data_IF_005036900313
#
_entry.id   IF_005036900313
#
_cell.length_a   1.000
_cell.length_b   1.000
_cell.length_c   1.000
_cell.angle_alpha   90.00
_cell.angle_beta   90.00
_cell.angle_gamma   90.00
#
_symmetry.space_group_name_H-M   'P 1'
#
loop_
_entity.id
_entity.type
_entity.pdbx_description
1 polymer ?
#
# COMPACT_ATOMS: atom_id res chain seq x y z
N UNK A 1 -7.84 20.97 22.31
CA UNK A 1 -7.32 19.84 21.98
C UNK A 1 -7.67 19.50 20.79
N UNK A 2 -9.47 19.39 20.66
CA UNK A 2 -10.37 18.76 19.59
C UNK A 2 -9.65 19.63 18.08
N UNK A 3 -9.68 21.44 18.05
CA UNK A 3 -9.76 21.88 17.08
C UNK A 3 -8.15 21.64 16.21
N UNK A 4 -7.03 21.66 17.53
CA UNK A 4 -5.55 21.43 16.98
C UNK A 4 -5.72 19.96 16.39
N UNK A 5 -6.40 18.91 16.95
CA UNK A 5 -6.49 17.00 15.94
C UNK A 5 -7.49 17.52 14.66
N UNK A 6 -8.01 18.07 14.79
CA UNK A 6 -8.79 18.42 13.00
C UNK A 6 -7.27 19.22 12.52
N UNK A 7 -7.13 20.56 12.75
CA UNK A 7 -6.11 20.69 11.98
C UNK A 7 -4.59 20.25 11.92
N UNK A 8 -4.19 18.95 12.01
CA UNK A 8 -3.19 18.44 12.64
C UNK A 8 -3.63 17.69 11.16
N UNK A 9 -4.46 16.78 10.95
CA UNK A 9 -5.17 15.47 10.04
C UNK A 9 -4.77 16.32 8.87
N UNK A 10 -5.37 17.88 8.56
CA UNK A 10 -5.16 18.39 7.44
C UNK A 10 -4.04 18.90 6.92
N UNK A 11 -3.52 19.90 8.30
CA UNK A 11 -2.09 19.81 7.53
C UNK A 11 -0.76 18.77 7.35
N UNK A 12 -1.07 17.59 8.16
CA UNK A 12 -0.51 16.22 7.64
C UNK A 12 -0.56 15.84 6.50
N UNK A 13 -1.41 15.92 5.77
CA UNK A 13 -2.38 15.26 4.41
C UNK A 13 -1.88 16.44 3.58
N UNK A 14 -1.71 17.77 3.91
CA UNK A 14 -0.88 18.64 3.21
C UNK A 14 0.46 18.42 2.53
N UNK A 15 1.20 17.21 3.64
CA UNK A 15 2.81 17.37 3.54
C UNK A 15 3.46 18.36 3.25
N UNK A 16 3.57 19.27 4.16
CA UNK A 16 4.79 19.65 4.27
C UNK A 16 6.09 19.64 4.13
N UNK A 17 7.00 20.22 3.50
CA UNK A 17 8.36 20.03 3.55
C UNK A 17 9.11 19.19 4.51
N UNK A 18 8.88 20.28 5.36
CA UNK A 18 9.35 20.38 6.60
C UNK A 18 8.99 18.61 7.77
N UNK A 19 7.68 18.54 7.90
CA UNK A 19 7.35 17.62 8.13
C UNK A 19 8.05 15.81 8.59
N UNK A 20 9.18 15.64 7.46
CA UNK A 20 9.85 14.64 7.78
C UNK A 20 10.68 14.83 9.18
N UNK A 21 11.33 16.11 9.69
CA UNK A 21 12.05 16.83 10.86
C UNK A 21 11.08 16.34 11.95
N UNK A 22 9.71 16.53 11.80
CA UNK A 22 8.88 17.10 12.55
C UNK A 22 8.31 15.39 13.23
N UNK A 23 8.01 14.85 11.91
CA UNK A 23 7.10 13.35 12.31
C UNK A 23 7.38 12.39 13.40
N UNK A 24 8.66 12.60 13.73
CA UNK A 24 8.70 11.48 15.22
C UNK A 24 8.30 11.75 16.23
N UNK A 25 8.53 13.72 16.98
CA UNK A 25 8.10 13.92 17.53
C UNK A 25 6.30 14.10 17.74
N UNK A 26 5.78 14.63 16.91
CA UNK A 26 4.70 15.03 16.54
C UNK A 26 3.81 13.16 16.48
N UNK A 27 4.34 12.21 16.25
CA UNK A 27 3.73 10.71 16.52
C UNK A 27 3.86 10.43 17.69
N UNK A 28 4.96 11.03 18.64
CA UNK A 28 4.82 10.56 20.26
C UNK A 28 4.09 11.30 20.88
N UNK A 29 3.74 13.01 20.62
CA UNK A 29 2.89 13.40 21.10
C UNK A 29 1.60 13.26 20.70
N UNK A 30 1.24 12.75 19.72
CA UNK A 30 0.11 12.76 19.41
C UNK A 30 -0.72 11.28 20.19
N UNK A 31 0.16 9.95 20.46
CA UNK A 31 0.26 8.68 21.29
C UNK A 31 0.20 9.11 22.51
N UNK A 32 0.30 10.16 23.16
CA UNK A 32 0.57 10.97 24.92
C UNK A 32 -0.74 11.85 24.92
N UNK A 33 -1.49 12.24 23.70
CA UNK A 33 -2.55 12.75 24.05
C UNK A 33 -3.38 11.99 24.54
N UNK A 34 -3.85 12.98 25.69
CA UNK A 34 -5.36 12.54 26.43
C UNK A 34 -6.58 13.08 25.83
N UNK A 35 -7.36 12.48 25.03
CA UNK A 35 -8.57 13.13 24.47
C UNK A 35 -9.74 13.51 26.09
N UNK A 36 -10.73 14.03 25.15
CA UNK A 36 -11.74 13.78 26.82
C UNK A 36 -12.99 13.65 26.06
N UNK A 37 -13.83 12.53 26.75
CA UNK A 37 -14.63 11.79 26.68
C UNK A 37 -16.03 13.02 26.70
N UNK A 38 -15.94 13.85 26.85
CA UNK A 38 -17.17 14.93 26.45
C UNK A 38 -17.31 15.50 25.26
N UNK A 39 -18.16 14.03 24.61
CA UNK A 39 -18.89 14.28 23.13
C UNK A 39 -20.13 15.67 23.55
N UNK A 40 -19.58 16.49 22.92
CA UNK A 40 -20.34 17.75 22.92
C UNK A 40 -21.64 17.03 21.71
N UNK A 41 -22.80 17.47 22.12
CA UNK A 41 -24.04 17.00 21.60
C UNK A 41 -23.87 17.93 20.06
N UNK A 42 -23.93 17.12 19.07
CA UNK A 42 -23.96 17.40 17.64
C UNK A 42 -22.46 17.16 17.18
N UNK A 43 -21.53 17.10 17.46
CA UNK A 43 -20.41 16.84 16.79
C UNK A 43 -20.05 15.06 16.67
N UNK A 44 -20.23 14.51 15.18
CA UNK A 44 -20.59 13.25 14.67
C UNK A 44 -18.82 12.35 15.12
N UNK A 45 -17.57 12.56 15.41
CA UNK A 45 -16.78 12.37 15.33
C UNK A 45 -16.40 12.50 17.07
N UNK A 46 -15.64 11.62 17.11
CA UNK A 46 -14.73 11.49 18.68
C UNK A 46 -13.69 12.07 18.72
N UNK A 47 -13.07 12.88 19.90
CA UNK A 47 -11.63 13.34 20.02
C UNK A 47 -10.60 12.41 19.69
N UNK A 48 -11.15 10.87 20.10
CA UNK A 48 -10.36 9.87 19.66
C UNK A 48 -9.91 9.40 18.43
N UNK A 49 -11.05 9.63 17.74
CA UNK A 49 -11.02 9.59 16.37
C UNK A 49 -10.12 10.44 15.36
N UNK A 50 -10.37 11.26 16.27
CA UNK A 50 -9.50 12.48 14.96
C UNK A 50 -8.18 12.42 15.65
N UNK A 51 -7.55 12.38 16.34
CA UNK A 51 -6.44 11.79 17.16
C UNK A 51 -6.01 10.57 16.54
N UNK A 52 -6.56 9.73 16.19
CA UNK A 52 -6.68 8.33 15.36
C UNK A 52 -5.91 8.70 13.76
N UNK A 53 -7.29 9.80 13.37
CA UNK A 53 -7.03 9.47 12.14
C UNK A 53 -5.77 10.54 11.50
N UNK A 54 -5.30 11.92 12.71
CA UNK A 54 -4.12 12.50 12.60
C UNK A 54 -2.91 11.24 12.27
N UNK A 55 -2.54 10.47 12.74
CA UNK A 55 -1.69 9.62 13.32
C UNK A 55 -1.64 8.58 11.87
N UNK A 56 -3.00 8.04 11.59
CA UNK A 56 -2.81 7.64 10.30
C UNK A 56 -2.49 8.23 9.16
N UNK A 57 -2.83 9.49 9.08
CA UNK A 57 -2.15 10.44 7.93
C UNK A 57 -0.82 10.90 8.29
N UNK A 58 -0.20 10.79 9.18
CA UNK A 58 1.00 10.51 9.42
C UNK A 58 1.80 9.36 9.20
N UNK A 59 1.18 8.21 9.38
CA UNK A 59 2.05 7.04 8.85
C UNK A 59 1.67 6.78 7.22
N UNK A 60 0.84 7.67 6.78
CA UNK A 60 0.66 7.58 5.18
C UNK A 60 1.64 8.43 4.44
N UNK A 61 1.81 8.96 5.27
CA UNK A 61 2.66 10.81 5.12
C UNK A 61 4.07 10.53 5.02
N UNK A 62 4.67 9.99 6.16
CA UNK A 62 5.99 10.07 6.55
C UNK A 62 6.39 8.98 7.47
N UNK A 63 6.25 7.08 6.76
CA UNK A 63 6.03 5.70 7.16
C UNK A 63 7.31 5.63 7.49
N UNK A 64 8.87 5.79 7.46
CA UNK A 64 9.95 5.34 8.05
C UNK A 64 9.86 5.94 9.20
N UNK A 65 9.69 7.74 9.64
CA UNK A 65 10.05 8.37 10.84
C UNK A 65 8.78 7.92 11.60
N UNK A 66 7.74 8.02 11.38
CA UNK A 66 6.55 7.32 12.15
C UNK A 66 6.32 6.09 12.76
N UNK A 67 7.33 4.91 12.03
CA UNK A 67 7.17 3.78 12.27
C UNK A 67 8.07 3.70 13.47
N UNK A 68 9.27 4.26 13.16
CA UNK A 68 10.61 3.80 13.83
C UNK A 68 10.28 4.53 15.49
N UNK A 69 9.58 5.18 15.75
CA UNK A 69 8.66 5.77 17.40
C UNK A 69 7.74 5.25 17.40
N UNK A 70 6.58 4.88 16.70
CA UNK A 70 5.63 3.85 16.97
C UNK A 70 5.77 2.53 18.02
N UNK A 71 6.57 1.77 16.44
CA UNK A 71 7.19 0.68 16.93
C UNK A 71 8.40 0.59 18.37
N UNK A 72 8.68 1.50 18.93
CA UNK A 72 9.72 2.02 19.97
C UNK A 72 8.89 1.94 20.83
N UNK A 73 8.13 2.85 20.98
CA UNK A 73 6.85 2.78 21.71
C UNK A 73 5.92 2.02 22.06
N UNK A 74 5.80 0.82 21.43
CA UNK A 74 4.90 -0.12 21.56
C UNK A 74 5.29 -1.10 22.74
N UNK A 75 6.66 -1.30 22.67
CA UNK A 75 7.75 -2.27 23.64
C UNK A 75 7.79 -1.05 24.96
N UNK A 76 7.77 0.24 24.32
CA UNK A 76 8.58 0.97 25.75
C UNK A 76 8.02 0.68 27.10
N UNK A 77 8.44 1.07 28.51
CA UNK A 77 7.42 1.36 29.60
C UNK A 77 6.67 2.22 29.76
N UNK A 78 6.87 2.92 28.98
CA UNK A 78 5.91 4.53 29.29
C UNK A 78 5.04 4.74 28.61
N UNK A 79 4.19 3.63 28.32
CA UNK A 79 3.00 3.76 27.61
C UNK A 79 1.74 2.80 27.89
N UNK A 80 0.88 2.66 28.18
CA UNK A 80 -0.31 1.94 28.68
C UNK A 80 -1.06 1.20 27.69
N UNK A 81 -1.78 -0.12 28.11
CA UNK A 81 -2.25 -0.63 27.51
C UNK A 81 -3.49 -0.03 26.06
N UNK A 82 -3.78 1.05 26.50
CA UNK A 82 -5.06 1.19 25.53
C UNK A 82 -4.21 1.92 24.45
N UNK A 83 -3.09 3.00 24.97
CA UNK A 83 -2.34 3.39 24.12
C UNK A 83 -1.20 2.19 22.90
N UNK A 84 -0.94 0.96 23.52
CA UNK A 84 -0.41 -0.10 22.73
C UNK A 84 -1.33 -0.44 21.45
N UNK A 85 -2.78 -0.37 22.22
CA UNK A 85 -3.55 -0.83 20.98
C UNK A 85 -3.86 0.36 20.01
N UNK A 86 -3.92 1.30 20.81
CA UNK A 86 -4.27 2.82 19.69
C UNK A 86 -3.04 2.88 18.69
N UNK A 87 -1.89 2.38 19.10
CA UNK A 87 -0.68 2.12 17.96
C UNK A 87 -0.89 0.90 16.87
N UNK A 88 -1.21 -0.20 17.41
CA UNK A 88 -1.50 -1.32 16.79
C UNK A 88 -2.92 -0.69 15.64
N UNK A 89 -3.73 -0.35 16.13
CA UNK A 89 -5.02 -0.12 15.18
C UNK A 89 -4.09 1.15 13.95
N UNK A 90 -4.00 2.20 14.62
CA UNK A 90 -3.19 2.84 13.74
C UNK A 90 -2.45 2.21 12.43
N UNK A 91 -1.23 1.62 12.94
CA UNK A 91 -0.26 0.72 12.27
C UNK A 91 -1.44 0.33 11.24
N UNK A 92 -2.24 -0.71 11.87
CA UNK A 92 -3.29 -1.39 11.16
C UNK A 92 -3.64 -0.39 9.95
N UNK A 93 -4.63 0.94 9.93
CA UNK A 93 -5.39 1.36 9.32
C UNK A 93 -4.49 2.22 8.58
N UNK A 94 -3.22 2.78 8.97
CA UNK A 94 -2.20 2.99 8.01
C UNK A 94 -1.93 2.15 7.04
N UNK A 95 -1.30 0.79 7.21
CA UNK A 95 -1.42 -0.24 6.15
C UNK A 95 -2.46 -0.72 5.09
N UNK A 96 -3.88 -0.54 5.52
CA UNK A 96 -4.98 -0.64 4.68
C UNK A 96 -4.78 0.69 3.85
N UNK A 97 -4.23 2.17 4.32
CA UNK A 97 -4.42 3.02 3.54
C UNK A 97 -3.60 3.41 2.71
N UNK A 98 -2.14 2.67 2.94
CA UNK A 98 -1.29 2.26 1.98
C UNK A 98 -1.60 1.60 0.60
N UNK A 99 -2.13 0.25 1.33
CA UNK A 99 -2.68 -0.39 -0.05
C UNK A 99 -3.85 -0.01 -0.71
N UNK A 100 -4.65 0.94 -0.17
CA UNK A 100 -5.67 1.07 -1.02
C UNK A 100 -5.51 2.35 -1.65
N UNK A 101 -3.91 3.30 -1.90
CA UNK A 101 -3.47 4.16 -2.28
C UNK A 101 -4.05 4.45 -3.62
N UNK A 102 -5.64 4.90 -3.58
CA UNK A 102 -5.84 5.83 -5.31
C UNK A 102 -4.19 6.62 -5.58
N UNK A 103 -3.56 6.35 -6.66
CA UNK A 103 -2.73 6.82 -7.39
C UNK A 103 -3.33 8.17 -7.71
N UNK A 104 -3.54 9.28 -6.20
CA UNK A 104 -3.64 10.73 -6.61
C UNK A 104 -2.64 11.91 -6.43
N UNK A 105 -1.31 11.05 -5.61
CA UNK A 105 -0.12 11.73 -5.98
C UNK A 105 0.32 11.62 -7.24
N UNK A 106 -0.25 12.97 -8.46
CA UNK A 106 0.64 13.26 -9.35
C UNK A 106 2.15 13.58 -9.44
N UNK A 107 2.91 12.94 -8.93
CA UNK A 107 3.65 12.84 -9.87
C UNK A 107 4.10 12.96 -11.14
N UNK A 108 3.76 14.44 -11.67
CA UNK A 108 4.22 14.20 -13.66
C UNK A 108 5.17 13.86 -13.52
N UNK A 109 5.49 12.57 -13.82
CA UNK A 109 6.90 11.96 -14.65
C UNK A 109 6.76 12.89 -16.08
N UNK A 110 6.81 14.23 -16.57
CA UNK A 110 7.15 14.65 -17.99
C UNK A 110 8.39 13.53 -18.74
N UNK A 111 7.75 12.27 -18.62
CA UNK A 111 8.47 11.71 -20.05
C UNK A 111 8.65 12.76 -20.89
N UNK A 112 9.58 13.26 -21.04
CA UNK A 112 10.20 13.98 -22.33
C UNK A 112 11.02 13.51 -23.37
N UNK A 113 10.15 12.58 -23.80
CA UNK A 113 10.98 12.01 -25.34
C UNK A 113 11.32 13.14 -26.12
N UNK A 114 12.29 13.47 -25.74
CA UNK A 114 12.43 14.83 -27.29
C UNK A 114 13.52 14.05 -28.39
N UNK A 115 12.61 12.80 -29.04
CA UNK A 115 13.37 12.78 -30.28
C UNK A 115 11.98 12.51 -31.47
N UNK A 116 11.90 13.93 -32.52
CA UNK A 116 11.16 13.71 -33.65
C UNK A 116 12.29 13.44 -34.77
N UNK A 117 12.40 12.27 -35.25
CA UNK A 117 12.70 12.02 -36.95
C UNK A 117 11.75 12.29 -37.66
N UNK A 118 12.26 13.46 -38.52
CA UNK A 118 11.56 13.69 -39.32
C UNK A 118 11.85 12.44 -40.19
N UNK A 119 11.23 11.89 -41.30
CA UNK A 119 11.46 11.40 -42.47
C UNK A 119 10.67 10.51 -43.48
N UNK A 120 9.65 11.33 -43.87
CA UNK A 120 8.92 11.32 -45.15
C UNK A 120 8.60 9.73 -45.46
N UNK A 121 7.21 9.24 -45.35
CA UNK A 121 6.46 8.31 -46.25
C UNK A 121 7.72 6.54 -45.94
N UNK A 122 8.33 5.94 -45.61
CA UNK A 122 8.56 4.81 -45.49
C UNK A 122 9.01 3.90 -44.44
N UNK A 123 8.08 3.06 -44.34
CA UNK A 123 7.68 1.84 -43.20
C UNK A 123 9.25 1.55 -42.86
N UNK A 124 9.57 1.60 -41.36
CA UNK A 124 10.88 0.68 -40.81
C UNK A 124 11.12 -0.47 -41.82
N UNK A 125 12.48 -1.15 -41.96
CA UNK A 125 12.95 -1.91 -42.68
C UNK A 125 12.46 -3.30 -41.96
N UNK A 126 12.31 -3.08 -40.66
CA UNK A 126 11.88 -3.98 -39.60
C UNK A 126 10.82 -4.75 -39.21
N UNK A 127 10.18 -3.47 -39.90
CA UNK A 127 8.39 -3.88 -39.72
C UNK A 127 7.74 -5.44 -41.04
N UNK A 128 6.85 -6.02 -39.99
CA UNK A 128 6.41 -6.86 -40.76
C UNK A 128 5.09 -7.15 -41.87
N UNK A 129 4.94 -7.59 -43.06
CA UNK A 129 4.07 -6.91 -43.55
C UNK A 129 2.48 -6.81 -43.66
N UNK A 130 1.80 -5.64 -43.81
CA UNK A 130 0.40 -5.41 -43.75
C UNK A 130 -0.41 -7.06 -44.27
N UNK A 131 -0.10 -7.54 -45.47
CA UNK A 131 0.01 -8.31 -46.18
C UNK A 131 -0.28 -9.85 -45.38
N UNK A 132 -1.64 -10.35 -45.06
CA UNK A 132 -1.38 -11.05 -44.41
C UNK A 132 -2.99 -12.10 -44.99
N UNK A 133 -3.21 -13.10 -44.59
CA UNK A 133 -4.56 -14.25 -45.14
C UNK A 133 -5.69 -12.95 -45.12
N UNK A 134 -6.58 -13.06 -45.74
CA UNK A 134 -8.08 -12.14 -45.63
C UNK A 134 -8.43 -12.33 -44.10
N UNK A 135 -9.09 -11.37 -43.69
CA UNK A 135 -9.20 -11.58 -42.19
C UNK A 135 -7.81 -11.42 -40.87
N UNK A 136 -6.93 -10.99 -41.29
CA UNK A 136 -5.88 -11.09 -40.60
C UNK A 136 -6.16 -9.72 -39.84
N UNK A 137 -5.73 -8.93 -38.79
CA UNK A 137 -5.60 -8.03 -38.25
C UNK A 137 -4.33 -7.14 -38.52
N UNK A 138 -4.13 -5.81 -38.68
CA UNK A 138 -3.02 -5.41 -38.30
C UNK A 138 -1.97 -5.51 -37.04
N UNK A 139 -0.71 -5.32 -37.32
CA UNK A 139 0.08 -5.36 -36.18
C UNK A 139 0.28 -4.33 -36.03
N UNK A 140 0.59 -4.48 -34.04
CA UNK A 140 0.93 -3.68 -33.36
C UNK A 140 2.05 -4.27 -32.52
N UNK A 141 2.85 -3.29 -32.15
CA UNK A 141 4.17 -3.43 -31.52
C UNK A 141 3.95 -3.79 -30.44
N UNK A 142 4.55 -4.22 -29.13
CA UNK A 142 4.44 -5.12 -28.07
C UNK A 142 6.27 -4.28 -27.12
N UNK A 143 5.51 -3.15 -26.32
CA UNK A 143 6.96 -2.91 -25.50
C UNK A 143 7.08 -4.17 -24.69
N UNK A 144 8.24 -4.65 -24.44
CA UNK A 144 8.26 -5.42 -23.25
C UNK A 144 8.58 -4.86 -22.04
N UNK A 145 7.90 -5.13 -20.89
CA UNK A 145 7.88 -5.15 -19.42
C UNK A 145 10.02 -6.12 -19.12
N UNK A 146 10.95 -5.18 -18.57
CA UNK A 146 11.98 -5.56 -17.92
C UNK A 146 12.51 -6.83 -18.75
N UNK A 147 13.78 -5.72 -19.54
CA UNK A 147 15.06 -5.96 -19.42
C UNK A 147 15.58 -4.99 -20.42
N UNK A 148 16.33 -4.62 -19.75
CA UNK A 148 17.27 -3.07 -20.26
C UNK A 148 18.10 -2.81 -21.02
N UNK A 149 18.02 -4.21 -22.08
CA UNK A 149 18.74 -3.98 -23.24
C UNK A 149 18.33 -5.19 -24.11
N UNK A 150 16.55 -4.88 -24.48
CA UNK A 150 15.49 -5.68 -25.60
C UNK A 150 16.18 -4.88 -26.73
N UNK A 151 16.77 -5.26 -27.67
CA UNK A 151 17.25 -4.94 -29.07
C UNK A 151 16.24 -5.71 -30.21
N UNK A 152 15.31 -6.24 -29.41
CA UNK A 152 14.41 -6.90 -30.32
C UNK A 152 12.98 -6.37 -30.73
N UNK A 153 12.26 -5.81 -31.73
CA UNK A 153 11.16 -5.17 -31.85
C UNK A 153 10.35 -6.37 -32.05
N UNK A 154 9.61 -6.46 -30.98
CA UNK A 154 8.23 -7.64 -31.26
C UNK A 154 7.17 -7.37 -31.84
N UNK A 155 5.83 -7.80 -32.58
CA UNK A 155 5.24 -7.29 -33.59
C UNK A 155 3.90 -8.72 -33.25
N UNK A 156 2.39 -8.14 -32.38
CA UNK A 156 1.86 -9.07 -32.72
C UNK A 156 0.36 -8.66 -33.03
N UNK A 157 -0.63 -9.57 -34.23
CA UNK A 157 -1.50 -9.21 -34.51
C UNK A 157 -2.62 -8.46 -33.48
N UNK A 158 -3.22 -7.76 -34.24
CA UNK A 158 -4.17 -7.28 -33.89
C UNK A 158 -5.42 -8.25 -33.91
N UNK A 159 -6.07 -9.13 -32.81
CA UNK A 159 -7.40 -10.12 -33.55
C UNK A 159 -8.71 -8.81 -33.62
N UNK A 160 -9.31 -9.42 -34.32
CA UNK A 160 -10.67 -8.35 -34.74
C UNK A 160 -11.35 -8.60 -33.28
N UNK A 161 -11.75 -7.50 -32.58
CA UNK A 161 -12.75 -6.97 -31.78
C UNK A 161 -14.28 -7.93 -32.32
N UNK A 162 -14.37 -8.96 -32.27
CA UNK A 162 -16.07 -9.88 -32.82
C UNK A 162 -17.24 -8.90 -32.39
N UNK A 163 -17.99 -8.14 -33.05
CA UNK A 163 -19.21 -7.81 -32.71
C UNK A 163 -20.30 -9.08 -32.05
N UNK A 164 -20.80 -8.64 -30.62
CA UNK A 164 -21.80 -9.26 -29.85
C UNK A 164 -22.20 -10.24 -30.60
N UNK A 165 -21.85 -11.74 -31.06
CA UNK A 165 -23.11 -12.07 -30.84
C UNK A 165 -21.92 -13.91 -30.04
N UNK A 166 -21.79 -14.20 -28.59
CA UNK A 166 -21.21 -15.22 -27.98
C UNK A 166 -22.23 -16.29 -28.22
N UNK A 167 -21.85 -16.99 -29.19
CA UNK A 167 -22.37 -18.44 -29.45
C UNK A 167 -21.54 -19.19 -28.53
N UNK A 168 -21.38 -19.59 -26.79
CA UNK A 168 -20.49 -20.52 -26.03
C UNK A 168 -19.93 -21.41 -26.88
N UNK A 169 -18.78 -21.42 -27.41
CA UNK A 169 -18.24 -22.82 -27.98
C UNK A 169 -17.14 -23.61 -27.28
N UNK A 170 -17.86 -24.65 -27.24
CA UNK A 170 -17.38 -25.86 -26.10
C UNK A 170 -15.85 -26.06 -25.79
N UNK A 171 -14.21 -25.25 -26.37
CA UNK A 171 -13.60 -25.50 -26.40
C UNK A 171 -12.41 -24.08 -25.50
N UNK A 172 -11.83 -24.33 -24.37
CA UNK A 172 -10.84 -23.43 -24.03
C UNK A 172 -11.87 -22.38 -23.27
N UNK A 173 -11.90 -22.70 -21.78
CA UNK A 173 -10.55 -22.70 -20.74
C UNK A 173 -9.65 -21.45 -21.12
N UNK A 174 -9.60 -20.75 -19.80
CA UNK A 174 -8.78 -19.37 -19.89
C UNK A 174 -9.35 -18.55 -20.13
N UNK A 175 -9.87 -17.48 -19.59
CA UNK A 175 -9.62 -15.64 -19.77
C UNK A 175 -11.02 -14.68 -19.83
N UNK A 176 -11.81 -15.41 -19.85
CA UNK A 176 -13.27 -13.87 -19.43
C UNK A 176 -13.60 -13.38 -18.29
N UNK A 177 -13.49 -14.84 -17.26
CA UNK A 177 -13.17 -14.33 -15.72
C UNK A 177 -12.19 -13.27 -15.57
N UNK A 178 -11.30 -13.66 -15.70
CA UNK A 178 -9.59 -12.22 -15.86
C UNK A 178 -9.86 -11.43 -16.36
N UNK A 179 -10.53 -10.83 -17.31
CA UNK A 179 -10.81 -9.78 -17.90
C UNK A 179 -11.66 -8.49 -17.21
N UNK A 180 -12.64 -9.52 -16.93
CA UNK A 180 -13.47 -9.14 -15.59
C UNK A 180 -13.24 -8.46 -14.23
N UNK A 181 -11.97 -9.14 -13.96
CA UNK A 181 -11.59 -8.65 -12.73
C UNK A 181 -10.79 -7.73 -12.69
N UNK A 182 -10.02 -7.29 -14.37
CA UNK A 182 -9.20 -6.51 -14.63
C UNK A 182 -9.77 -4.93 -14.70
N UNK A 183 -10.92 -5.27 -14.82
CA UNK A 183 -11.85 -3.91 -15.71
C UNK A 183 -12.35 -3.21 -14.19
N UNK A 184 -12.18 -3.73 -12.91
CA UNK A 184 -12.39 -3.55 -11.94
C UNK A 184 -11.68 -2.91 -10.82
N UNK A 185 -10.53 -3.78 -11.15
CA UNK A 185 -9.10 -3.03 -11.01
C UNK A 185 -8.76 -1.96 -10.82
N UNK A 186 -9.16 -0.92 -10.61
CA UNK A 186 -8.24 0.81 -10.56
C UNK A 186 -6.78 0.52 -9.96
N UNK A 187 -6.15 0.57 -10.93
CA UNK A 187 -4.80 0.02 -10.75
C UNK A 187 -3.88 0.94 -9.54
N UNK A 188 -4.71 0.92 -8.71
CA UNK A 188 -4.41 0.88 -7.37
C UNK A 188 -2.72 0.52 -7.00
N UNK A 189 -1.66 1.17 -7.74
CA UNK A 189 -0.26 0.58 -6.99
C UNK A 189 -0.22 0.74 -5.34
N UNK A 190 -0.53 -0.30 -5.10
CA UNK A 190 -0.41 -0.41 -3.98
C UNK A 190 1.25 0.02 -3.43
N UNK A 191 1.38 0.91 -2.49
CA UNK A 191 2.60 1.25 -1.83
C UNK A 191 2.81 0.49 -0.65
N UNK A 192 2.22 -0.37 -0.04
CA UNK A 192 2.74 -0.68 0.95
C UNK A 192 3.65 -1.96 1.08
N UNK A 193 4.12 -2.78 0.27
CA UNK A 193 4.97 -3.58 0.21
C UNK A 193 6.33 -3.24 0.05
N UNK A 194 6.55 -1.73 -0.05
CA UNK A 194 8.10 -1.30 -0.09
C UNK A 194 7.87 -1.38 1.60
N UNK A 195 7.33 -0.85 1.95
CA UNK A 195 7.14 -0.45 3.73
C UNK A 195 7.08 -1.20 4.71
N UNK A 196 6.58 -2.85 4.09
CA UNK A 196 6.38 -3.79 4.88
C UNK A 196 7.15 -4.58 6.02
N UNK A 197 8.30 -4.50 5.33
CA UNK A 197 9.13 -5.40 6.42
C UNK A 197 9.44 -3.64 7.73
N UNK A 198 9.29 -2.89 7.59
CA UNK A 198 9.58 -1.64 8.28
C UNK A 198 8.23 -1.91 9.63
N UNK A 199 7.35 -2.40 8.85
CA UNK A 199 6.01 -2.64 9.39
C UNK A 199 6.27 -3.81 10.66
N UNK A 200 6.37 -4.88 10.00
CA UNK A 200 6.56 -6.26 10.63
C UNK A 200 8.03 -6.57 11.28
N UNK A 201 8.78 -5.89 10.94
CA UNK A 201 10.01 -6.73 11.58
C UNK A 201 10.19 -5.97 12.55
N UNK A 202 10.38 -4.90 13.73
CA UNK A 202 10.42 -4.59 14.63
C UNK A 202 9.38 -4.99 15.48
N UNK A 203 7.81 -5.27 15.11
CA UNK A 203 6.93 -6.40 15.77
C UNK A 203 7.58 -7.93 16.04
N UNK A 204 7.78 -8.51 15.18
CA UNK A 204 7.92 -9.91 15.14
C UNK A 204 9.57 -10.02 16.15
N UNK A 205 10.28 -8.80 15.91
CA UNK A 205 11.30 -8.73 17.00
C UNK A 205 11.53 -8.83 18.76
N UNK A 206 10.21 -8.31 18.95
CA UNK A 206 9.81 -7.56 20.49
C UNK A 206 9.07 -8.72 21.35
N UNK A 207 8.18 -9.61 20.53
CA UNK A 207 6.82 -10.43 21.10
C UNK A 207 7.01 -11.24 22.17
N UNK A 208 8.11 -12.11 22.42
CA UNK A 208 8.23 -12.55 23.34
C UNK A 208 9.38 -12.41 24.27
N UNK A 209 9.75 -10.75 23.92
CA UNK A 209 10.93 -10.49 25.06
C UNK A 209 9.86 -9.77 26.25
N UNK A 210 9.96 -10.24 27.26
CA UNK A 210 9.73 -9.95 28.83
C UNK A 210 10.54 -8.52 29.08
N UNK A 211 9.63 -7.32 28.58
CA UNK A 211 10.50 -6.32 29.07
C UNK A 211 9.74 -5.30 30.37
N UNK A 212 10.27 -5.36 31.32
CA UNK A 212 9.75 -3.88 32.91
C UNK A 212 8.02 -4.04 32.12
N UNK A 213 7.32 -4.38 32.62
CA UNK A 213 5.95 -3.46 32.33
C UNK A 213 5.04 -4.19 31.01
N UNK A 214 6.11 -4.90 29.93
CA UNK A 214 5.40 -5.48 29.35
C UNK A 214 5.42 -7.03 29.14
N UNK A 215 4.49 -7.76 29.15
CA UNK A 215 4.37 -8.90 28.94
C UNK A 215 3.29 -9.57 27.89
N UNK A 216 3.43 -9.63 26.82
CA UNK A 216 2.53 -9.78 25.25
C UNK A 216 1.96 -11.54 25.60
N UNK A 217 3.06 -12.47 25.69
CA UNK A 217 2.36 -13.73 25.88
C UNK A 217 1.93 -13.66 27.61
N UNK A 218 1.86 -13.25 28.62
CA UNK A 218 0.90 -13.32 29.72
C UNK A 218 0.26 -12.53 30.09
N UNK A 219 0.11 -11.54 30.68
CA UNK A 219 -0.73 -10.06 31.32
C UNK A 219 -1.21 -9.42 29.60
N UNK A 220 -0.62 -9.22 29.01
CA UNK A 220 -0.81 -8.55 27.56
C UNK A 220 -1.75 -8.80 26.58
N UNK A 221 -2.11 -10.33 26.67
CA UNK A 221 -2.20 -11.28 25.75
C UNK A 221 -3.54 -10.54 24.86
N UNK A 222 -4.18 -9.01 24.98
CA UNK A 222 -4.84 -8.67 24.46
C UNK A 222 -4.16 -8.06 23.12
N UNK A 223 -3.10 -6.96 24.19
CA UNK A 223 -2.17 -6.45 22.92
C UNK A 223 -1.36 -7.57 22.17
N UNK A 224 -1.52 -8.50 22.34
CA UNK A 224 -0.36 -9.29 21.39
C UNK A 224 -1.90 -10.09 19.99
N UNK A 225 -3.10 -9.95 20.69
CA UNK A 225 -4.00 -10.11 19.37
C UNK A 225 -4.04 -9.03 18.32
N UNK A 226 -4.14 -7.94 19.15
CA UNK A 226 -4.11 -6.58 18.37
C UNK A 226 -3.00 -6.95 17.17
N UNK A 227 -1.51 -7.48 17.70
CA UNK A 227 -0.37 -7.54 17.14
C UNK A 227 -0.60 -8.47 16.03
N UNK A 228 -0.98 -9.80 16.34
CA UNK A 228 -1.42 -10.57 15.20
C UNK A 228 -2.70 -10.35 14.01
N UNK A 229 -3.61 -9.55 14.73
CA UNK A 229 -4.34 -8.79 13.74
C UNK A 229 -3.82 -7.95 12.83
N UNK A 230 -2.87 -7.08 13.30
CA UNK A 230 -1.99 -6.45 12.47
C UNK A 230 -0.89 -6.88 11.35
N UNK A 231 -0.58 -7.86 11.89
CA UNK A 231 0.26 -8.74 10.76
C UNK A 231 -0.53 -9.51 10.05
N UNK A 232 -1.60 -10.27 10.30
CA UNK A 232 -2.77 -10.63 9.08
C UNK A 232 -2.92 -9.84 8.65
N UNK A 233 -3.49 -8.15 8.93
CA UNK A 233 -3.78 -7.53 7.75
C UNK A 233 -2.30 -6.98 6.82
N UNK A 234 -1.25 -6.19 7.30
CA UNK A 234 -0.32 -6.18 6.32
C UNK A 234 -0.17 -7.78 5.53
N UNK A 235 -0.20 -8.67 5.85
CA UNK A 235 0.44 -9.83 4.83
C UNK A 235 -0.92 -9.99 3.97
N UNK A 236 -2.30 -9.48 3.82
CA UNK A 236 -3.23 -9.40 3.12
C UNK A 236 -2.87 -8.30 2.43
N UNK A 237 -2.32 -7.26 2.82
CA UNK A 237 -1.97 -6.08 2.11
C UNK A 237 -0.57 -6.41 1.43
N UNK A 238 -0.10 -7.35 1.29
CA UNK A 238 1.19 -7.86 0.34
C UNK A 238 0.60 -9.24 -0.14
N UNK A 239 -0.78 -9.92 -0.53
CA UNK A 239 -0.85 -11.04 -0.43
C UNK A 239 -0.38 -11.23 -2.43
N UNK A 240 -0.02 -10.09 -3.03
CA UNK A 240 0.14 -10.44 -4.26
C UNK A 240 1.36 -9.97 -5.17
N UNK A 241 2.61 -9.78 -3.90
CA UNK A 241 3.87 -9.28 -4.38
C UNK A 241 5.27 -10.23 -3.34
N UNK A 242 6.13 -10.63 -3.90
CA UNK A 242 7.17 -11.58 -3.60
C UNK A 242 8.05 -11.43 -2.46
N UNK A 243 7.72 -10.26 -1.82
CA UNK A 243 8.28 -9.85 -0.33
C UNK A 243 7.76 -10.35 0.79
N UNK A 244 6.20 -11.17 0.38
CA UNK A 244 5.34 -11.80 1.40
C UNK A 244 5.95 -13.07 1.78
N UNK A 245 6.92 -13.43 0.76
CA UNK A 245 7.57 -15.24 0.82
C UNK A 245 8.44 -14.58 2.34
N UNK A 246 9.08 -13.64 2.27
CA UNK A 246 9.66 -13.90 3.51
C UNK A 246 9.04 -13.53 4.47
N UNK A 247 8.20 -12.71 4.17
CA UNK A 247 7.84 -12.32 6.24
C UNK A 247 6.69 -13.11 6.10
N UNK A 248 6.27 -14.42 5.94
CA UNK A 248 5.19 -15.32 6.11
C UNK A 248 6.42 -16.32 7.51
N UNK A 249 7.41 -16.40 7.00
CA UNK A 249 7.96 -17.41 8.30
C UNK A 249 7.89 -17.32 9.21
N UNK A 250 8.18 -15.69 9.65
CA UNK A 250 8.37 -15.66 11.12
C UNK A 250 6.97 -14.99 11.89
N UNK A 251 5.83 -14.83 10.56
CA UNK A 251 4.45 -14.90 11.09
C UNK A 251 3.64 -16.33 11.58
N UNK A 252 3.96 -17.40 10.81
CA UNK A 252 3.63 -18.55 11.00
C UNK A 252 4.18 -19.26 12.52
N UNK A 253 5.82 -18.81 12.49
CA UNK A 253 6.79 -19.04 13.60
C UNK A 253 5.97 -18.53 15.23
N UNK A 254 5.40 -17.44 15.03
CA UNK A 254 4.79 -16.48 15.47
C UNK A 254 2.90 -17.34 16.29
N UNK A 255 2.72 -17.40 15.05
CA UNK A 255 1.01 -18.34 15.48
C UNK A 255 1.67 -19.69 15.82
N UNK A 256 2.74 -20.34 15.27
CA UNK A 256 3.20 -21.84 15.84
C UNK A 256 3.31 -21.81 17.14
N UNK A 257 3.74 -20.85 18.12
CA UNK A 257 4.11 -20.49 19.57
C UNK A 257 3.25 -21.00 20.60
#
# INVERSE_FOLDING_TARGET
>A
VERALYVAENLIRAAPDELQYVAGDLAKALVHVRCSDIAVEGEEESDEQKRQKALVALVFSCPFESLDVLTKLLYSPNVDISQRILILDVLTDGALELSHAKSTIGVKCQDQSLVSVVGLGSRPWYAPSSKGPAGAGPWKEISETDTLLSWSHRYERKLPTKSVHLKMGKSRRWGSQSLKIHENLEWTKNRFPMYAAAFMLPILQGYDKKIHGVDLLGRDFIVLGKLIHLLGVCMKCMALHPEASALASPVLDLISS
#
